data_IF_262526912480
#
_entry.id   IF_262526912480
#
_cell.length_a   1.000
_cell.length_b   1.000
_cell.length_c   1.000
_cell.angle_alpha   90.00
_cell.angle_beta   90.00
_cell.angle_gamma   90.00
#
_symmetry.space_group_name_H-M   'P 1'
#
loop_
_entity.id
_entity.type
_entity.pdbx_description
1 polymer ?
#
# COMPACT_ATOMS: atom_id res chain seq x y z
N UNK A 1 -19.38 3.85 -30.53
CA UNK A 1 -20.16 4.44 -28.96
C UNK A 1 -20.57 3.24 -27.41
N UNK A 2 -21.42 2.08 -28.03
CA UNK A 2 -22.28 1.79 -27.21
C UNK A 2 -21.02 0.65 -26.95
N UNK A 3 -20.22 -0.11 -27.48
CA UNK A 3 -19.44 -1.43 -27.28
C UNK A 3 -17.99 -0.71 -26.38
N UNK A 4 -18.01 0.66 -26.73
CA UNK A 4 -16.53 1.53 -25.39
C UNK A 4 -17.42 1.42 -24.07
N UNK A 5 -18.76 1.62 -23.71
CA UNK A 5 -19.19 2.02 -22.46
C UNK A 5 -19.81 0.30 -22.06
N UNK A 6 -19.78 -0.19 -23.14
CA UNK A 6 -19.92 -2.14 -22.37
C UNK A 6 -18.63 -2.26 -21.79
N UNK A 7 -17.62 -2.06 -22.17
CA UNK A 7 -16.60 -2.69 -22.07
C UNK A 7 -15.77 -1.98 -20.93
N UNK A 8 -15.99 -0.88 -20.38
CA UNK A 8 -15.92 -0.10 -19.64
C UNK A 8 -16.64 -0.55 -18.34
N UNK A 9 -17.96 -0.48 -18.48
CA UNK A 9 -18.76 -0.98 -17.28
C UNK A 9 -18.01 -2.56 -17.12
N UNK A 10 -18.19 -3.34 -17.76
CA UNK A 10 -17.64 -4.64 -17.47
C UNK A 10 -16.02 -4.98 -16.95
N UNK A 11 -15.22 -4.02 -16.99
CA UNK A 11 -13.94 -4.06 -16.28
C UNK A 11 -14.09 -3.03 -15.01
N UNK A 12 -15.02 -2.40 -14.63
CA UNK A 12 -15.78 -2.01 -13.30
C UNK A 12 -16.46 -2.72 -12.05
N UNK A 13 -17.56 -3.58 -12.81
CA UNK A 13 -17.62 -4.84 -12.08
C UNK A 13 -16.85 -5.65 -11.92
N UNK A 14 -15.89 -6.08 -12.60
CA UNK A 14 -14.62 -7.21 -12.29
C UNK A 14 -14.34 -6.07 -11.11
N UNK A 15 -13.81 -5.38 -10.99
CA UNK A 15 -12.86 -4.87 -10.00
C UNK A 15 -13.47 -4.57 -8.49
N UNK A 16 -14.93 -4.13 -8.91
CA UNK A 16 -16.02 -4.06 -7.37
C UNK A 16 -15.85 -5.69 -6.96
N UNK A 17 -15.82 -6.07 -7.66
CA UNK A 17 -16.53 -7.63 -7.30
C UNK A 17 -15.20 -8.38 -6.88
N UNK A 18 -14.23 -8.11 -7.62
CA UNK A 18 -13.01 -8.77 -6.61
C UNK A 18 -12.49 -8.10 -5.17
N UNK A 19 -12.43 -6.56 -4.97
CA UNK A 19 -12.58 -5.88 -3.89
C UNK A 19 -13.87 -6.63 -2.49
N UNK A 20 -14.93 -6.61 -3.22
CA UNK A 20 -16.28 -6.93 -2.29
C UNK A 20 -15.79 -8.86 -1.54
N UNK A 21 -15.13 -9.33 -2.66
CA UNK A 21 -14.74 -10.92 -2.38
C UNK A 21 -13.54 -10.82 -1.46
N UNK A 22 -12.36 -9.77 -1.39
CA UNK A 22 -11.54 -9.36 -0.25
C UNK A 22 -11.66 -9.51 0.80
N UNK A 23 -12.72 -7.85 0.35
CA UNK A 23 -13.40 -7.64 1.79
C UNK A 23 -14.51 -8.34 2.81
N UNK A 24 -15.13 -9.04 2.29
CA UNK A 24 -15.35 -10.59 2.80
C UNK A 24 -14.94 -11.56 3.26
N UNK A 25 -13.68 -11.48 2.75
CA UNK A 25 -12.91 -13.07 2.84
C UNK A 25 -12.17 -12.32 4.52
N UNK A 26 -12.02 -11.38 4.39
CA UNK A 26 -11.46 -10.15 5.50
C UNK A 26 -12.27 -10.46 7.03
N UNK A 27 -13.30 -9.49 6.22
CA UNK A 27 -14.73 -9.96 7.58
C UNK A 27 -15.05 -11.28 8.01
N UNK A 28 -14.83 -12.17 7.18
CA UNK A 28 -15.35 -13.58 7.71
C UNK A 28 -14.11 -13.76 8.47
N UNK A 29 -12.52 -13.79 7.89
CA UNK A 29 -11.95 -14.16 8.92
C UNK A 29 -11.57 -13.53 10.59
N UNK A 30 -12.36 -12.33 10.26
CA UNK A 30 -12.25 -11.48 11.93
C UNK A 30 -13.39 -12.23 13.09
N UNK A 31 -14.79 -12.12 12.07
CA UNK A 31 -15.53 -13.30 12.82
C UNK A 31 -15.51 -14.46 13.20
N UNK A 32 -14.64 -15.28 12.41
CA UNK A 32 -14.31 -16.60 12.51
C UNK A 32 -13.50 -16.47 13.90
N UNK A 33 -12.32 -15.57 14.20
CA UNK A 33 -11.25 -15.15 15.14
C UNK A 33 -12.33 -14.68 16.01
N UNK A 34 -13.73 -14.21 16.14
CA UNK A 34 -14.10 -13.75 17.18
C UNK A 34 -15.00 -14.88 17.72
N UNK A 35 -15.58 -15.88 16.85
CA UNK A 35 -16.44 -16.94 17.49
C UNK A 35 -15.43 -17.90 17.76
N UNK A 36 -14.00 -18.38 17.51
CA UNK A 36 -13.19 -19.35 17.90
C UNK A 36 -12.90 -18.55 19.33
N UNK A 37 -12.41 -17.54 19.71
CA UNK A 37 -11.87 -16.78 21.26
C UNK A 37 -13.38 -16.93 21.84
N UNK A 38 -14.45 -16.36 21.56
CA UNK A 38 -15.87 -16.52 22.29
C UNK A 38 -16.21 -18.29 23.00
N UNK A 39 -16.00 -19.17 21.79
CA UNK A 39 -15.47 -20.73 22.15
C UNK A 39 -14.58 -20.95 23.22
N UNK A 40 -13.02 -20.34 23.07
CA UNK A 40 -12.18 -20.86 23.69
C UNK A 40 -12.79 -20.14 25.68
N UNK A 41 -13.16 -18.82 25.50
CA UNK A 41 -13.54 -17.90 26.72
C UNK A 41 -15.33 -19.23 27.53
N UNK A 42 -16.13 -19.74 26.34
CA UNK A 42 -17.08 -20.60 27.17
C UNK A 42 -16.68 -21.45 27.69
N UNK A 43 -15.50 -22.54 26.95
CA UNK A 43 -14.71 -23.49 27.49
C UNK A 43 -14.50 -23.21 29.10
N UNK A 44 -13.32 -22.22 29.00
CA UNK A 44 -13.05 -22.02 30.34
C UNK A 44 -13.94 -21.65 31.30
N UNK A 45 -15.18 -20.65 31.33
CA UNK A 45 -16.30 -20.67 32.02
C UNK A 45 -16.69 -21.63 32.41
N UNK A 46 -17.59 -22.59 31.51
CA UNK A 46 -17.41 -23.87 31.92
C UNK A 46 -17.26 -25.22 32.86
N UNK A 47 -15.31 -25.33 32.18
CA UNK A 47 -14.55 -26.07 33.21
C UNK A 47 -14.79 -25.26 34.67
N UNK A 48 -14.41 -24.22 34.62
CA UNK A 48 -14.39 -23.84 36.12
C UNK A 48 -15.45 -23.66 37.03
N UNK A 49 -16.67 -23.66 36.12
CA UNK A 49 -18.06 -24.27 36.88
C UNK A 49 -17.98 -25.20 36.98
N UNK A 50 -17.78 -26.17 36.17
CA UNK A 50 -17.74 -27.58 36.60
C UNK A 50 -16.87 -28.02 37.87
N UNK A 51 -15.74 -27.30 37.60
CA UNK A 51 -14.75 -27.37 38.73
C UNK A 51 -15.27 -26.93 40.15
N UNK A 52 -15.95 -25.62 39.83
CA UNK A 52 -16.38 -25.57 41.11
C UNK A 52 -17.50 -26.16 41.95
N UNK A 53 -18.22 -26.92 40.97
CA UNK A 53 -19.58 -27.39 41.33
C UNK A 53 -19.40 -29.34 41.66
N UNK A 54 -18.41 -29.88 41.21
CA UNK A 54 -17.87 -31.11 41.13
C UNK A 54 -17.27 -30.53 43.09
N UNK A 55 -16.73 -30.08 43.01
CA UNK A 55 -15.75 -29.72 44.85
C UNK A 55 -17.29 -29.43 45.43
N UNK A 56 -17.61 -28.71 45.22
CA UNK A 56 -18.67 -28.31 46.53
C UNK A 56 -19.77 -29.49 46.56
N UNK A 57 -20.20 -30.39 45.42
CA UNK A 57 -20.84 -31.44 45.50
C UNK A 57 -20.51 -33.04 45.69
N UNK A 58 -18.72 -32.54 45.97
CA UNK A 58 -17.91 -33.70 46.32
C UNK A 58 -18.29 -34.20 47.54
N UNK A 59 -18.81 -33.63 48.47
CA UNK A 59 -18.64 -33.92 49.98
C UNK A 59 -20.19 -34.43 50.68
N UNK A 60 -21.29 -33.97 49.12
CA UNK A 60 -22.51 -34.95 49.63
C UNK A 60 -22.74 -36.41 48.77
N UNK A 61 -21.17 -36.38 48.02
CA UNK A 61 -21.55 -37.66 46.91
C UNK A 61 -20.60 -38.87 47.45
N UNK A 62 -21.74 -39.68 47.53
CA UNK A 62 -21.22 -41.14 48.39
C UNK A 62 -20.35 -41.96 47.16
N UNK A 63 -18.84 -41.07 47.26
CA UNK A 63 -17.72 -41.74 46.33
C UNK A 63 -16.94 -43.19 46.73
N UNK A 64 -17.88 -43.84 47.86
CA UNK A 64 -16.56 -44.60 49.07
C UNK A 64 -15.37 -44.16 49.39
N UNK A 65 -15.00 -44.67 50.19
CA UNK A 65 -13.28 -44.11 50.80
C UNK A 65 -12.26 -45.76 50.88
N UNK A 66 -11.21 -45.39 50.10
CA UNK A 66 -10.25 -46.14 49.86
C UNK A 66 -9.17 -46.82 51.15
N UNK A 67 -9.69 -45.48 52.07
CA UNK A 67 -9.24 -46.04 53.28
C UNK A 67 -9.99 -47.08 54.69
N UNK A 68 -11.04 -46.49 53.75
CA UNK A 68 -12.12 -47.75 54.87
C UNK A 68 -13.06 -48.39 54.25
N UNK A 69 -12.05 -49.23 52.93
CA UNK A 69 -12.45 -50.17 51.96
C UNK A 69 -14.76 -49.85 51.80
N UNK A 70 -15.12 -48.79 51.86
CA UNK A 70 -16.40 -48.42 51.24
C UNK A 70 -16.53 -48.82 50.08
N UNK A 71 -17.54 -49.18 49.59
CA UNK A 71 -18.22 -49.83 48.40
C UNK A 71 -18.37 -48.34 47.37
N UNK A 72 -17.65 -47.66 46.85
CA UNK A 72 -18.26 -46.52 45.76
C UNK A 72 -19.62 -47.19 45.36
N UNK A 73 -20.92 -46.10 45.64
CA UNK A 73 -22.07 -46.18 45.55
C UNK A 73 -22.77 -45.97 43.78
N UNK A 74 -22.45 -46.69 42.93
CA UNK A 74 -22.50 -46.21 41.52
C UNK A 74 -23.43 -45.30 40.82
N UNK A 75 -25.10 -46.09 41.66
CA UNK A 75 -26.00 -45.44 41.30
C UNK A 75 -26.09 -44.00 41.74
N UNK A 76 -25.73 -43.56 43.26
CA UNK A 76 -25.78 -41.86 43.40
C UNK A 76 -24.88 -41.27 42.26
N UNK A 77 -23.84 -41.59 42.17
CA UNK A 77 -22.67 -41.21 40.47
C UNK A 77 -23.48 -40.83 39.56
N UNK A 78 -24.16 -41.89 39.39
CA UNK A 78 -24.69 -41.91 37.68
C UNK A 78 -26.00 -41.17 37.71
N UNK A 79 -26.57 -41.09 38.89
CA UNK A 79 -28.03 -39.80 39.16
C UNK A 79 -27.24 -38.59 38.91
N UNK A 80 -26.21 -38.42 39.96
CA UNK A 80 -25.14 -36.83 39.69
C UNK A 80 -24.72 -36.38 38.25
N UNK A 81 -24.48 -37.28 37.70
CA UNK A 81 -23.60 -37.37 36.21
C UNK A 81 -24.87 -36.83 34.84
N UNK A 82 -25.78 -37.51 35.10
CA UNK A 82 -26.94 -37.00 34.24
C UNK A 82 -27.49 -35.78 34.38
N UNK A 83 -27.65 -35.40 36.42
CA UNK A 83 -28.32 -33.83 36.63
C UNK A 83 -27.26 -33.23 35.92
N UNK A 84 -26.01 -33.55 36.08
CA UNK A 84 -24.78 -32.22 35.75
C UNK A 84 -25.03 -32.03 34.65
N UNK A 85 -25.01 -33.54 33.51
CA UNK A 85 -25.15 -32.86 31.81
C UNK A 85 -26.31 -32.50 31.65
N UNK A 86 -27.58 -32.32 31.99
CA UNK A 86 -28.20 -31.61 31.84
C UNK A 86 -28.83 -30.30 32.35
N UNK A 87 -27.50 -30.36 33.47
CA UNK A 87 -27.26 -28.84 33.84
C UNK A 87 -26.68 -27.75 32.52
N UNK A 88 -25.27 -28.85 32.46
CA UNK A 88 -24.69 -28.09 31.30
C UNK A 88 -24.98 -28.17 29.77
N UNK A 89 -26.33 -28.58 29.86
CA UNK A 89 -26.72 -28.41 28.54
C UNK A 89 -27.86 -26.82 28.75
N UNK A 90 -28.85 -27.16 29.72
CA UNK A 90 -29.65 -26.43 29.93
C UNK A 90 -29.12 -24.89 29.57
N UNK A 91 -27.50 -24.53 30.47
CA UNK A 91 -26.91 -23.94 29.73
C UNK A 91 -26.37 -23.59 28.65
N UNK A 92 -26.31 -24.43 27.66
CA UNK A 92 -25.42 -24.29 26.28
C UNK A 92 -24.08 -24.29 26.04
N UNK A 93 -23.55 -24.94 28.09
CA UNK A 93 -22.24 -25.29 27.77
C UNK A 93 -21.67 -26.50 26.67
N UNK A 94 -20.23 -26.01 26.09
CA UNK A 94 -19.90 -26.96 25.80
C UNK A 94 -18.62 -28.10 26.42
N UNK A 95 -19.79 -28.64 27.00
CA UNK A 95 -18.70 -29.59 28.06
C UNK A 95 -19.90 -30.57 28.66
N UNK A 96 -19.55 -31.93 28.59
CA UNK A 96 -19.87 -32.87 29.09
C UNK A 96 -19.37 -33.63 29.42
N UNK A 97 -20.03 -33.99 31.25
CA UNK A 97 -19.26 -35.11 32.05
C UNK A 97 -19.15 -36.54 31.12
N UNK A 98 -18.22 -37.21 31.11
CA UNK A 98 -18.12 -38.71 30.68
C UNK A 98 -18.00 -39.94 32.01
N UNK A 99 -17.21 -39.03 33.13
CA UNK A 99 -17.13 -40.03 34.14
C UNK A 99 -16.59 -39.28 35.20
N UNK A 100 -17.00 -39.99 36.65
CA UNK A 100 -16.25 -39.35 37.91
C UNK A 100 -15.52 -40.87 38.13
N UNK A 101 -14.35 -41.23 38.54
CA UNK A 101 -14.03 -41.96 38.94
C UNK A 101 -14.15 -42.94 37.98
N UNK A 102 -14.04 -44.36 38.36
CA UNK A 102 -14.24 -45.58 37.88
C UNK A 102 -16.08 -45.66 37.06
N UNK A 103 -17.03 -44.90 37.34
CA UNK A 103 -18.00 -44.74 37.19
C UNK A 103 -18.22 -43.63 35.98
N UNK A 104 -18.47 -44.50 34.67
CA UNK A 104 -18.77 -43.83 33.39
C UNK A 104 -20.60 -43.30 33.40
N UNK A 105 -20.63 -42.56 32.79
CA UNK A 105 -22.17 -42.37 32.72
C UNK A 105 -22.95 -42.87 31.69
N UNK A 106 -23.88 -43.28 32.22
CA UNK A 106 -24.95 -44.43 31.55
C UNK A 106 -25.29 -44.43 29.80
N UNK A 107 -25.43 -43.04 30.00
CA UNK A 107 -25.47 -42.36 28.64
C UNK A 107 -24.07 -41.95 27.73
N UNK A 108 -23.00 -42.20 28.07
CA UNK A 108 -21.85 -42.00 27.26
C UNK A 108 -21.80 -42.31 25.71
N UNK A 109 -22.68 -43.26 25.37
CA UNK A 109 -22.81 -43.26 23.63
C UNK A 109 -23.84 -42.76 23.47
N UNK A 110 -25.41 -41.65 24.61
CA UNK A 110 -25.59 -40.41 23.98
C UNK A 110 -25.40 -39.19 23.62
N UNK A 111 -23.91 -39.12 24.35
CA UNK A 111 -22.92 -37.79 24.23
C UNK A 111 -22.60 -38.19 22.90
N UNK A 112 -23.30 -36.74 21.79
CA UNK A 112 -23.06 -36.83 20.71
C UNK A 112 -21.71 -36.62 20.32
N UNK A 113 -21.26 -37.58 19.24
CA UNK A 113 -20.40 -37.40 18.43
C UNK A 113 -19.23 -36.57 18.15
N UNK A 114 -19.63 -35.28 17.50
CA UNK A 114 -19.69 -34.24 18.14
C UNK A 114 -18.95 -33.95 18.91
N UNK A 115 -18.46 -34.02 20.22
CA UNK A 115 -18.00 -34.09 21.73
C UNK A 115 -16.44 -34.98 21.49
N UNK A 116 -15.02 -34.67 20.63
CA UNK A 116 -14.52 -35.56 20.34
C UNK A 116 -13.17 -35.37 21.03
N UNK A 117 -12.98 -34.20 21.94
CA UNK A 117 -12.17 -34.08 22.79
C UNK A 117 -12.29 -34.20 24.18
N UNK A 118 -11.28 -34.92 24.79
CA UNK A 118 -11.41 -35.12 26.13
C UNK A 118 -10.30 -34.39 26.92
N UNK A 119 -11.08 -34.51 28.28
CA UNK A 119 -10.10 -33.57 29.57
C UNK A 119 -10.56 -34.17 30.64
N UNK A 120 -9.44 -33.95 31.82
CA UNK A 120 -9.45 -34.67 32.64
C UNK A 120 -9.07 -33.73 34.13
N UNK A 121 -9.94 -33.64 35.15
CA UNK A 121 -9.75 -33.03 36.24
C UNK A 121 -9.66 -33.55 37.33
N UNK A 122 -8.55 -33.04 38.48
CA UNK A 122 -8.32 -33.90 39.57
C UNK A 122 -9.10 -32.84 40.59
N UNK A 123 -10.01 -33.71 41.80
CA UNK A 123 -10.14 -33.29 42.75
C UNK A 123 -9.77 -33.53 44.10
N UNK A 124 -9.35 -32.89 44.92
CA UNK A 124 -9.05 -33.89 46.14
C UNK A 124 -10.63 -33.71 47.16
N UNK A 125 -11.11 -34.29 47.70
CA UNK A 125 -12.06 -34.63 48.98
C UNK A 125 -11.47 -35.78 49.85
N UNK A 126 -11.55 -34.61 51.16
CA UNK A 126 -11.72 -35.46 52.17
C UNK A 126 -10.31 -36.74 52.61
N UNK A 127 -9.01 -36.22 51.97
CA UNK A 127 -7.64 -37.06 51.56
C UNK A 127 -7.43 -38.07 50.68
N UNK A 128 -8.57 -38.04 49.55
CA UNK A 128 -8.34 -38.80 48.46
C UNK A 128 -8.54 -37.98 46.99
N UNK A 129 -7.82 -38.32 45.92
CA UNK A 129 -7.90 -37.86 44.94
C UNK A 129 -8.58 -38.70 43.98
N UNK A 130 -9.64 -37.64 43.49
CA UNK A 130 -10.62 -38.41 42.39
C UNK A 130 -10.84 -37.79 41.27
N UNK A 131 -10.79 -38.51 40.47
CA UNK A 131 -10.80 -37.91 38.63
C UNK A 131 -12.20 -37.87 38.10
N UNK A 132 -12.10 -36.83 37.68
CA UNK A 132 -14.01 -36.27 36.77
C UNK A 132 -13.22 -36.52 35.41
N UNK A 133 -13.53 -36.92 33.94
CA UNK A 133 -13.42 -37.02 33.05
C UNK A 133 -14.76 -36.24 32.20
N UNK A 134 -14.22 -35.52 30.65
CA UNK A 134 -15.30 -34.50 30.41
C UNK A 134 -14.91 -34.80 28.81
N UNK A 135 -16.43 -34.69 28.20
CA UNK A 135 -15.70 -34.50 26.57
C UNK A 135 -16.00 -32.90 26.23
N UNK A 136 -15.38 -32.35 25.74
CA UNK A 136 -15.62 -31.12 24.81
C UNK A 136 -15.76 -30.91 23.68
N UNK A 137 -16.79 -29.91 23.10
CA UNK A 137 -16.85 -29.63 21.85
C UNK A 137 -15.98 -29.01 21.16
N UNK A 138 -15.38 -29.11 20.06
CA UNK A 138 -14.22 -28.91 19.17
C UNK A 138 -14.36 -27.65 18.69
N UNK A 139 -13.64 -26.57 18.46
CA UNK A 139 -13.43 -25.31 18.32
C UNK A 139 -14.10 -25.20 16.09
N UNK A 140 -13.85 -26.15 15.19
CA UNK A 140 -14.46 -25.71 14.60
C UNK A 140 -15.94 -26.04 14.22
N UNK A 141 -16.42 -26.80 15.15
CA UNK A 141 -17.78 -26.63 14.87
C UNK A 141 -18.69 -25.56 15.24
N UNK A 142 -17.81 -24.46 16.27
CA UNK A 142 -18.66 -23.16 16.52
C UNK A 142 -18.26 -22.14 15.84
N UNK A 143 -17.08 -22.73 14.72
CA UNK A 143 -16.86 -21.29 13.61
C UNK A 143 -17.70 -21.60 12.50
N UNK A 144 -18.62 -20.51 11.87
CA UNK A 144 -19.77 -20.67 10.87
C UNK A 144 -19.95 -19.80 10.43
N UNK A 145 -20.12 -19.80 8.89
CA UNK A 145 -20.08 -18.25 7.47
C UNK A 145 -21.30 -17.45 8.48
N UNK A 146 -20.90 -16.31 8.57
CA UNK A 146 -21.85 -15.08 8.63
C UNK A 146 -22.29 -14.58 8.04
N UNK A 147 -23.81 -14.32 7.86
CA UNK A 147 -24.11 -13.37 7.05
C UNK A 147 -24.02 -11.87 7.03
N UNK A 148 -23.59 -11.81 8.13
CA UNK A 148 -22.93 -10.04 8.95
C UNK A 148 -21.83 -9.80 8.08
N UNK A 149 -21.07 -10.88 7.68
CA UNK A 149 -19.96 -10.28 7.06
C UNK A 149 -20.51 -10.23 5.50
N UNK A 150 -21.14 -10.56 4.97
CA UNK A 150 -21.27 -10.57 3.76
C UNK A 150 -22.71 -9.36 3.46
N UNK A 151 -23.06 -8.84 4.42
CA UNK A 151 -23.64 -7.84 4.28
C UNK A 151 -22.60 -6.67 4.21
N UNK A 152 -21.95 -6.72 5.09
CA UNK A 152 -20.79 -5.49 5.59
C UNK A 152 -19.76 -5.25 3.98
N UNK A 153 -19.25 -6.91 3.52
CA UNK A 153 -18.96 -6.56 2.10
C UNK A 153 -19.34 -5.77 1.19
N UNK A 154 -20.23 -6.13 1.33
CA UNK A 154 -21.34 -5.93 0.01
C UNK A 154 -21.52 -3.76 0.13
N UNK A 155 -21.99 -3.59 1.50
CA UNK A 155 -21.59 -2.07 1.80
C UNK A 155 -20.99 -1.17 1.99
N UNK A 156 -19.66 -1.65 2.43
CA UNK A 156 -18.14 -1.21 2.28
C UNK A 156 -17.23 -1.23 1.25
N UNK A 157 -17.63 -1.84 0.29
CA UNK A 157 -17.22 -2.68 -1.05
C UNK A 157 -17.45 -1.06 -1.78
N UNK A 158 -18.56 -0.60 -2.33
CA UNK A 158 -18.59 0.38 -3.27
C UNK A 158 -18.30 2.35 -2.29
N UNK A 159 -18.49 2.25 -1.33
CA UNK A 159 -17.71 3.48 -0.37
C UNK A 159 -16.20 3.31 -0.47
N UNK A 160 -15.76 2.29 -0.33
CA UNK A 160 -13.77 1.81 -0.25
C UNK A 160 -13.38 2.05 -2.02
N UNK A 161 -14.13 1.46 -2.81
CA UNK A 161 -14.09 2.24 -4.32
C UNK A 161 -14.44 3.29 -4.83
N UNK A 162 -15.26 4.12 -4.24
CA UNK A 162 -15.21 5.83 -4.57
C UNK A 162 -14.28 6.43 -3.89
N UNK A 163 -13.85 5.79 -2.49
CA UNK A 163 -12.63 6.52 -2.18
C UNK A 163 -11.06 6.78 -2.92
N UNK A 164 -11.36 4.90 -3.16
CA UNK A 164 -10.33 4.44 -4.02
C UNK A 164 -10.16 5.36 -5.30
N UNK A 165 -10.94 5.70 -6.02
CA UNK A 165 -11.22 6.61 -7.12
C UNK A 165 -10.94 8.36 -6.89
N UNK A 166 -11.13 8.84 -6.26
CA UNK A 166 -11.10 10.01 -5.58
C UNK A 166 -9.56 10.16 -5.68
N UNK A 167 -9.06 9.34 -4.52
CA UNK A 167 -7.77 9.48 -4.78
C UNK A 167 -6.85 9.29 -5.57
N UNK A 168 -7.10 8.21 -6.66
CA UNK A 168 -6.66 8.05 -8.15
C UNK A 168 -6.67 9.24 -9.40
N UNK A 169 -7.91 10.20 -9.08
CA UNK A 169 -7.90 10.98 -9.57
C UNK A 169 -6.95 11.77 -8.75
N UNK A 170 -6.74 12.45 -8.14
CA UNK A 170 -5.56 13.29 -7.51
C UNK A 170 -4.61 12.76 -7.48
N UNK A 171 -4.12 11.55 -7.82
CA UNK A 171 -2.98 10.89 -8.29
C UNK A 171 -2.54 11.29 -9.85
N UNK A 172 -1.16 12.35 -9.99
CA UNK A 172 -1.20 12.18 -11.30
C UNK A 172 -1.31 11.57 -12.16
N UNK A 173 -2.32 11.15 -13.21
CA UNK A 173 -2.98 10.42 -14.26
C UNK A 173 -1.90 10.88 -15.45
N UNK A 174 -0.42 10.04 -15.87
CA UNK A 174 0.28 9.93 -16.47
C UNK A 174 -0.65 9.54 -17.52
N UNK A 175 -1.38 10.49 -18.66
CA UNK A 175 -1.46 10.35 -20.33
C UNK A 175 -3.18 9.64 -20.40
N UNK A 176 -4.17 10.75 -21.19
CA UNK A 176 -4.44 10.54 -22.40
C UNK A 176 -5.21 11.33 -22.63
N UNK A 177 -5.05 12.66 -23.03
CA UNK A 177 -6.27 13.39 -24.07
C UNK A 177 -5.15 13.94 -24.72
N UNK A 178 -4.69 13.56 -26.04
CA UNK A 178 -3.85 13.46 -27.35
C UNK A 178 -4.34 14.72 -27.82
N UNK A 179 -4.38 15.95 -27.47
CA UNK A 179 -4.26 17.02 -28.44
C UNK A 179 -2.97 16.99 -29.43
N UNK A 180 -2.70 17.44 -30.33
CA UNK A 180 -1.16 17.30 -30.84
C UNK A 180 -0.23 17.99 -30.30
N UNK A 181 0.66 17.62 -29.40
CA UNK A 181 1.78 18.00 -28.53
C UNK A 181 2.28 18.60 -29.29
N UNK A 182 2.47 19.83 -29.25
CA UNK A 182 4.08 20.33 -30.10
C UNK A 182 5.24 20.07 -28.59
N UNK A 183 6.30 19.21 -29.18
CA UNK A 183 7.24 18.65 -27.90
C UNK A 183 8.11 20.39 -27.63
N UNK A 184 7.75 20.48 -26.35
CA UNK A 184 7.72 21.69 -25.67
C UNK A 184 9.42 21.30 -24.97
N UNK A 185 10.20 22.07 -24.55
CA UNK A 185 11.24 21.92 -23.95
C UNK A 185 10.99 21.95 -22.70
N UNK A 186 11.12 20.97 -21.13
CA UNK A 186 10.77 21.29 -20.41
C UNK A 186 12.09 21.23 -19.52
N UNK A 187 12.36 22.60 -18.73
CA UNK A 187 13.64 22.13 -18.05
C UNK A 187 13.27 22.68 -15.91
N UNK A 188 13.70 21.50 -15.61
CA UNK A 188 13.40 21.08 -14.08
C UNK A 188 14.50 21.49 -13.30
N UNK A 189 14.62 22.49 -12.60
CA UNK A 189 15.96 23.28 -11.31
C UNK A 189 15.77 22.36 -10.38
N UNK A 190 14.78 21.55 -10.00
CA UNK A 190 15.13 20.58 -9.08
C UNK A 190 15.89 19.02 -9.32
N UNK A 191 15.45 19.04 -10.15
CA UNK A 191 16.20 17.37 -10.85
C UNK A 191 17.70 17.98 -11.34
N UNK A 192 17.66 19.03 -12.13
CA UNK A 192 18.48 19.59 -13.06
C UNK A 192 18.60 19.06 -14.32
N UNK A 193 17.66 18.55 -15.34
CA UNK A 193 17.34 18.18 -16.10
C UNK A 193 16.64 18.95 -17.28
N UNK A 194 17.09 18.82 -18.49
CA UNK A 194 16.43 19.09 -19.93
C UNK A 194 15.79 17.92 -20.31
N UNK A 195 14.60 17.93 -20.72
CA UNK A 195 14.04 17.20 -21.09
C UNK A 195 12.76 17.61 -22.03
N UNK A 196 12.34 16.30 -23.10
CA UNK A 196 11.37 16.68 -23.96
C UNK A 196 10.04 16.41 -22.96
N UNK A 197 9.06 17.46 -23.23
CA UNK A 197 7.60 17.03 -22.62
C UNK A 197 6.24 16.18 -23.29
N UNK A 198 7.34 15.25 -24.32
CA UNK A 198 6.80 13.96 -25.07
C UNK A 198 7.13 12.94 -24.37
N UNK A 199 8.26 12.81 -24.32
CA UNK A 199 9.18 11.67 -24.54
C UNK A 199 9.78 11.14 -22.85
N UNK A 200 9.19 12.07 -22.23
CA UNK A 200 9.60 11.54 -20.60
C UNK A 200 11.43 11.69 -20.32
N UNK A 201 12.16 11.97 -21.85
CA UNK A 201 14.06 11.39 -21.68
C UNK A 201 13.88 12.99 -20.73
N UNK A 202 14.99 12.47 -19.72
CA UNK A 202 15.28 13.99 -18.91
C UNK A 202 16.42 13.51 -19.00
N UNK A 203 17.53 14.48 -19.40
CA UNK A 203 18.79 14.57 -19.40
C UNK A 203 19.42 15.65 -18.59
N UNK A 204 20.55 15.08 -17.20
CA UNK A 204 21.30 15.98 -16.69
C UNK A 204 22.09 16.44 -17.22
N UNK A 205 22.49 17.83 -16.97
CA UNK A 205 23.88 18.42 -17.86
C UNK A 205 24.66 18.86 -16.10
N UNK A 206 25.82 19.49 -16.70
CA UNK A 206 26.65 20.03 -15.81
C UNK A 206 26.67 21.52 -15.34
N UNK A 207 26.77 21.80 -14.21
CA UNK A 207 26.19 23.05 -13.78
C UNK A 207 26.97 24.33 -14.77
N UNK A 208 27.37 24.34 -15.72
CA UNK A 208 28.03 25.67 -16.13
C UNK A 208 26.97 25.43 -17.36
N UNK A 209 27.32 24.52 -18.52
CA UNK A 209 26.28 24.66 -19.41
C UNK A 209 24.62 25.08 -19.40
N UNK A 210 24.41 24.04 -18.43
CA UNK A 210 23.02 24.42 -17.78
C UNK A 210 22.39 25.19 -17.34
N UNK A 211 22.99 26.10 -16.94
CA UNK A 211 22.93 28.39 -16.18
C UNK A 211 22.72 28.45 -17.39
N UNK A 212 23.78 28.12 -17.66
CA UNK A 212 24.21 29.13 -19.31
C UNK A 212 23.44 28.76 -20.51
N UNK A 213 22.53 27.73 -20.17
CA UNK A 213 21.79 27.53 -21.56
C UNK A 213 19.94 28.23 -20.75
N UNK A 214 19.97 28.07 -19.59
CA UNK A 214 18.57 28.35 -19.25
C UNK A 214 18.65 29.75 -19.48
N UNK A 215 19.76 30.61 -19.34
CA UNK A 215 20.00 31.85 -18.94
C UNK A 215 19.70 32.68 -20.44
N UNK A 216 20.19 31.86 -21.44
CA UNK A 216 20.28 31.86 -22.76
C UNK A 216 18.43 32.00 -23.34
N UNK A 217 18.34 31.00 -23.18
CA UNK A 217 16.68 30.65 -23.26
C UNK A 217 15.89 32.35 -22.89
N UNK A 218 15.75 32.19 -21.69
CA UNK A 218 15.35 33.44 -21.02
C UNK A 218 15.97 34.81 -21.55
N UNK A 219 16.77 34.93 -22.11
CA UNK A 219 17.68 36.36 -22.45
C UNK A 219 16.69 36.13 -24.04
N UNK A 220 16.55 35.16 -25.27
CA UNK A 220 15.75 35.35 -26.55
C UNK A 220 14.93 34.77 -26.75
N UNK A 221 14.21 34.77 -25.46
CA UNK A 221 12.15 34.43 -25.21
C UNK A 221 12.12 36.19 -24.99
N UNK A 222 12.70 36.82 -24.03
CA UNK A 222 12.38 38.25 -23.97
C UNK A 222 13.16 39.54 -25.25
N UNK A 223 14.00 38.76 -25.83
CA UNK A 223 15.05 39.92 -26.98
C UNK A 223 15.08 38.51 -28.29
N UNK A 224 14.23 38.12 -29.75
CA UNK A 224 13.86 37.39 -30.20
C UNK A 224 14.38 38.12 -31.37
N UNK A 225 14.77 39.16 -31.43
CA UNK A 225 15.70 39.61 -32.61
C UNK A 225 17.25 39.88 -32.50
N UNK A 226 17.71 39.36 -31.03
CA UNK A 226 18.83 39.56 -30.22
C UNK A 226 19.90 38.94 -31.16
N UNK A 227 21.02 39.41 -32.25
CA UNK A 227 22.01 39.07 -32.44
C UNK A 227 23.28 38.60 -31.34
N UNK A 228 23.85 37.70 -31.03
CA UNK A 228 24.66 36.93 -29.90
C UNK A 228 25.44 36.65 -30.66
N UNK A 229 26.96 37.47 -31.02
CA UNK A 229 28.22 37.18 -31.88
C UNK A 229 29.26 36.55 -30.89
N UNK A 230 29.67 35.12 -31.37
CA UNK A 230 30.51 34.63 -30.70
C UNK A 230 32.36 35.34 -30.67
N UNK A 231 32.47 36.43 -31.06
CA UNK A 231 33.22 37.20 -30.80
C UNK A 231 33.21 38.63 -29.94
N UNK A 232 31.93 38.55 -29.31
CA UNK A 232 31.45 39.82 -28.45
C UNK A 232 31.61 39.12 -26.88
N UNK A 233 31.43 39.93 -25.81
CA UNK A 233 31.32 39.60 -24.64
C UNK A 233 30.20 39.08 -24.71
N UNK A 234 29.50 38.20 -23.66
CA UNK A 234 27.85 37.35 -23.39
C UNK A 234 27.47 39.23 -22.58
N UNK A 235 26.08 39.38 -23.19
CA UNK A 235 25.14 40.56 -22.56
C UNK A 235 25.21 40.44 -21.14
N UNK A 236 25.33 41.35 -20.11
CA UNK A 236 25.31 41.68 -19.00
C UNK A 236 23.86 40.69 -18.54
N UNK A 237 22.60 41.34 -18.98
CA UNK A 237 21.44 40.61 -19.10
C UNK A 237 21.13 39.45 -19.04
N UNK A 238 22.01 38.44 -19.81
CA UNK A 238 21.90 37.18 -20.09
C UNK A 238 22.93 36.54 -18.95
N UNK A 239 23.99 37.10 -18.87
CA UNK A 239 24.70 37.10 -17.73
C UNK A 239 23.62 36.66 -16.22
N UNK A 240 22.99 38.02 -15.72
CA UNK A 240 22.18 37.87 -15.03
C UNK A 240 21.54 36.72 -14.68
N UNK A 241 20.86 36.87 -15.78
CA UNK A 241 20.02 35.61 -15.85
C UNK A 241 20.67 34.16 -15.18
N UNK A 242 21.35 33.65 -15.86
CA UNK A 242 22.58 32.78 -15.99
C UNK A 242 22.87 32.82 -14.15
N UNK A 243 23.68 33.65 -13.61
CA UNK A 243 23.72 33.90 -12.47
C UNK A 243 22.72 33.74 -11.45
N UNK A 244 21.06 33.93 -11.63
CA UNK A 244 20.01 33.51 -10.95
C UNK A 244 19.25 32.30 -10.77
N UNK A 245 19.86 31.54 -12.00
CA UNK A 245 19.79 30.05 -11.83
C UNK A 245 20.95 29.16 -11.20
N UNK A 246 21.89 29.78 -11.20
CA UNK A 246 23.15 29.30 -10.43
C UNK A 246 22.77 29.61 -8.97
N UNK A 247 22.47 30.64 -8.61
CA UNK A 247 22.05 30.77 -7.22
C UNK A 247 20.82 30.42 -6.70
N UNK A 248 19.67 29.26 -7.44
CA UNK A 248 18.85 29.16 -6.97
C UNK A 248 19.69 27.33 -6.73
N UNK A 249 20.31 27.01 -8.15
CA UNK A 249 21.17 26.16 -7.71
C UNK A 249 22.03 25.62 -6.80
N UNK A 250 22.79 26.74 -5.96
CA UNK A 250 23.08 26.66 -4.72
C UNK A 250 22.58 26.23 -3.77
N UNK A 251 21.15 27.10 -3.78
CA UNK A 251 20.19 26.73 -2.36
C UNK A 251 19.43 25.72 -2.60
N UNK A 252 19.16 25.01 -3.54
CA UNK A 252 18.91 23.20 -3.66
C UNK A 252 20.01 22.21 -3.34
N UNK A 253 21.08 22.92 -3.17
CA UNK A 253 21.78 22.12 -2.68
C UNK A 253 22.99 21.27 -3.82
N UNK A 254 22.58 21.42 -5.51
CA UNK A 254 23.25 21.03 -6.24
C UNK A 254 24.33 21.59 -6.61
N UNK A 255 24.88 22.34 -5.98
CA UNK A 255 26.50 22.90 -6.19
C UNK A 255 27.14 24.02 -5.06
N UNK A 256 28.32 23.77 -4.12
CA UNK A 256 29.00 24.40 -3.27
C UNK A 256 30.55 24.88 -4.03
N UNK A 257 30.40 24.94 -5.61
CA UNK A 257 31.42 25.44 -6.10
C UNK A 257 31.49 27.12 -6.21
N UNK A 258 32.78 27.52 -6.76
CA UNK A 258 32.97 28.49 -6.69
C UNK A 258 31.82 29.29 -8.60
N UNK A 259 31.34 30.65 -7.96
CA UNK A 259 30.45 30.89 -8.98
C UNK A 259 31.37 30.45 -10.59
N UNK A 260 30.88 30.11 -11.49
CA UNK A 260 31.66 29.56 -13.18
C UNK A 260 31.81 31.03 -13.41
N UNK A 261 32.69 31.42 -14.20
CA UNK A 261 32.96 31.97 -15.16
C UNK A 261 31.80 31.64 -17.14
N UNK A 262 31.11 32.34 -17.22
CA UNK A 262 30.27 31.94 -18.36
C UNK A 262 30.83 32.54 -19.64
N UNK A 263 31.63 33.71 -19.61
CA UNK A 263 32.48 33.76 -21.19
C UNK A 263 33.02 33.20 -21.28
N UNK A 264 34.11 32.45 -20.36
CA UNK A 264 35.42 31.89 -20.69
C UNK A 264 34.90 30.42 -21.76
N UNK A 265 35.36 29.82 -22.70
CA UNK A 265 35.60 28.77 -23.21
C UNK A 265 33.80 28.38 -23.69
N UNK A 266 32.94 29.62 -24.32
CA UNK A 266 31.74 29.52 -24.83
C UNK A 266 31.76 28.37 -25.77
N UNK A 267 32.47 28.17 -26.83
CA UNK A 267 32.36 26.97 -27.73
C UNK A 267 32.58 25.55 -27.31
N UNK A 268 33.13 25.63 -26.16
CA UNK A 268 33.06 24.53 -25.44
C UNK A 268 31.70 23.95 -24.56
N UNK A 269 30.90 24.95 -23.84
CA UNK A 269 30.17 25.19 -23.59
C UNK A 269 28.52 24.95 -24.28
N UNK A 270 28.75 25.76 -25.50
CA UNK A 270 27.85 25.47 -26.59
C UNK A 270 27.50 24.37 -27.09
N UNK A 271 28.89 23.71 -27.26
CA UNK A 271 28.96 21.86 -27.52
C UNK A 271 28.30 20.88 -26.69
N UNK A 272 28.58 21.16 -25.78
CA UNK A 272 27.97 20.15 -24.49
C UNK A 272 26.71 20.47 -24.33
N UNK A 273 26.03 21.76 -24.82
CA UNK A 273 24.54 22.04 -24.77
C UNK A 273 24.31 21.19 -25.55
N UNK A 274 24.93 21.34 -27.20
CA UNK A 274 24.28 20.80 -28.84
C UNK A 274 24.19 19.32 -28.45
N UNK A 275 25.29 18.53 -27.10
CA UNK A 275 25.52 17.05 -27.78
C UNK A 275 24.24 16.52 -26.82
N UNK A 276 23.88 17.20 -25.57
CA UNK A 276 22.75 17.00 -25.15
C UNK A 276 21.74 17.04 -25.33
N UNK A 277 21.02 18.46 -25.99
CA UNK A 277 19.91 18.58 -27.03
C UNK A 277 19.51 17.77 -27.82
N UNK A 278 21.43 17.24 -28.58
CA UNK A 278 20.59 15.80 -29.84
C UNK A 278 20.20 14.26 -29.22
N UNK A 279 20.55 14.29 -27.78
CA UNK A 279 20.51 13.34 -27.11
C UNK A 279 18.71 13.13 -26.62
N UNK A 280 18.64 14.55 -26.16
CA UNK A 280 17.15 15.15 -25.97
C UNK A 280 15.93 14.54 -26.95
N UNK A 281 16.43 15.26 -27.90
CA UNK A 281 15.48 15.37 -29.51
C UNK A 281 15.92 14.51 -30.33
N UNK A 282 15.94 13.02 -29.80
CA UNK A 282 16.50 11.78 -30.76
C UNK A 282 15.54 11.34 -31.43
N UNK A 283 14.18 11.65 -30.88
CA UNK A 283 13.15 11.21 -31.31
C UNK A 283 12.15 12.31 -32.23
N UNK A 284 12.55 13.41 -32.33
CA UNK A 284 12.05 14.90 -32.62
C UNK A 284 12.91 15.55 -33.21
N UNK A 285 13.69 15.05 -34.53
CA UNK A 285 14.24 16.04 -35.31
C UNK A 285 13.99 17.38 -35.77
N UNK A 286 12.62 17.40 -36.11
CA UNK A 286 11.59 18.39 -36.98
C UNK A 286 11.88 19.56 -36.05
N UNK A 287 11.77 19.56 -34.65
CA UNK A 287 11.44 20.36 -33.47
C UNK A 287 13.10 21.14 -32.90
N UNK A 288 13.62 20.06 -32.58
CA UNK A 288 15.47 20.77 -31.95
C UNK A 288 16.07 21.60 -32.92
N UNK A 289 15.30 21.82 -34.59
CA UNK A 289 15.60 23.14 -35.15
C UNK A 289 15.61 24.17 -34.23
N UNK A 290 14.54 24.45 -33.63
CA UNK A 290 14.35 25.54 -32.49
C UNK A 290 14.98 25.96 -31.54
N UNK A 291 15.47 24.86 -30.74
CA UNK A 291 16.25 24.94 -29.62
C UNK A 291 17.15 24.99 -29.75
N UNK A 292 17.68 24.71 -30.63
CA UNK A 292 19.46 24.12 -30.90
C UNK A 292 19.88 25.69 -31.49
N UNK A 293 20.92 26.13 -30.55
CA UNK A 293 22.13 26.83 -30.87
C UNK A 293 23.05 26.62 -32.24
N UNK A 294 22.64 27.33 -33.28
CA UNK A 294 23.53 27.58 -34.27
C UNK A 294 25.16 27.39 -34.13
N UNK A 295 25.80 26.60 -34.92
CA UNK A 295 27.69 26.75 -34.94
C UNK A 295 27.94 27.61 -35.86
N UNK A 296 29.21 28.20 -35.62
CA UNK A 296 30.05 29.40 -35.52
C UNK A 296 30.18 28.19 -36.88
N UNK A 297 30.12 28.64 -38.53
CA UNK A 297 30.65 27.97 -39.46
C UNK A 297 32.09 29.36 -39.85
N UNK A 298 33.07 28.12 -39.43
CA UNK A 298 34.35 28.81 -40.35
C UNK A 298 34.90 28.31 -41.82
N UNK A 299 35.25 29.68 -42.51
CA UNK A 299 36.45 29.25 -43.76
C UNK A 299 35.31 29.48 -45.27
N UNK A 300 35.48 30.59 -45.84
CA UNK A 300 35.25 30.89 -47.03
C UNK A 300 33.49 31.76 -46.97
N UNK A 301 34.00 33.40 -47.64
CA UNK A 301 33.26 33.75 -48.23
C UNK A 301 32.33 34.58 -47.43
N UNK A 302 32.55 35.77 -47.36
CA UNK A 302 31.85 37.22 -46.99
C UNK A 302 30.20 36.42 -46.27
N UNK A 303 29.64 37.06 -45.38
CA UNK A 303 28.56 37.43 -45.06
C UNK A 303 27.39 36.54 -45.01
N UNK A 304 27.19 35.98 -43.86
CA UNK A 304 25.79 35.50 -43.36
C UNK A 304 26.27 35.07 -41.58
N UNK A 305 25.96 35.94 -40.36
CA UNK A 305 25.85 35.55 -39.15
C UNK A 305 26.49 34.43 -38.59
N UNK A 306 27.81 34.78 -37.96
CA UNK A 306 28.50 34.08 -36.28
C UNK A 306 27.71 34.55 -35.12
N UNK A 307 25.67 34.10 -35.27
CA UNK A 307 25.29 34.18 -34.07
C UNK A 307 24.87 32.93 -33.33
N UNK A 308 24.91 32.46 -32.23
CA UNK A 308 24.20 31.70 -31.16
C UNK A 308 23.06 31.79 -30.58
N UNK A 309 22.35 32.96 -31.14
CA UNK A 309 21.00 33.12 -30.82
C UNK A 309 20.26 32.34 -31.20
N UNK A 310 18.87 31.64 -30.23
CA UNK A 310 17.70 31.11 -30.68
C UNK A 310 16.78 31.92 -31.60
N UNK A 311 16.53 31.30 -32.73
CA UNK A 311 15.40 32.18 -33.76
C UNK A 311 13.70 31.74 -33.37
N UNK A 312 12.98 32.69 -33.06
CA UNK A 312 11.78 32.10 -33.54
C UNK A 312 11.43 31.53 -32.16
N UNK A 313 11.96 31.22 -30.85
CA UNK A 313 11.56 31.06 -29.78
C UNK A 313 9.98 31.23 -29.32
N UNK A 314 8.74 31.22 -29.00
CA UNK A 314 7.60 31.71 -27.80
C UNK A 314 8.23 31.41 -26.62
N UNK A 315 7.27 32.17 -25.32
CA UNK A 315 7.48 31.89 -24.11
C UNK A 315 6.29 30.66 -23.91
N UNK A 316 5.38 30.19 -24.81
CA UNK A 316 4.75 29.02 -24.50
C UNK A 316 5.75 27.41 -24.94
N UNK A 317 6.78 28.15 -25.17
CA UNK A 317 7.72 26.53 -25.85
C UNK A 317 8.34 26.30 -25.41
N UNK A 318 8.50 26.86 -23.96
CA UNK A 318 9.75 26.11 -22.87
C UNK A 318 8.90 26.27 -21.78
N UNK A 319 8.76 25.21 -20.67
CA UNK A 319 8.46 25.42 -19.18
C UNK A 319 9.57 24.87 -18.15
N UNK A 320 9.98 25.86 -17.66
CA UNK A 320 10.54 25.73 -16.27
C UNK A 320 10.07 25.94 -14.82
N UNK A 321 10.30 24.32 -14.41
CA UNK A 321 10.00 24.34 -13.06
C UNK A 321 10.75 24.29 -12.41
N UNK A 322 11.08 25.03 -10.90
CA UNK A 322 11.62 25.22 -9.85
C UNK A 322 11.99 26.36 -9.73
N UNK A 323 11.04 27.69 -10.07
CA UNK A 323 11.14 29.10 -9.89
C UNK A 323 11.54 29.70 -8.41
#
# INVERSE_FOLDING_TARGET
MISRYLHTLKTDVRFILGWTLGLFAACQFAVSLGQACGHWLSVHEASHFLDKRVSLDLHTLDVGDQTLNTPVNSASIQRYLERMNTELETRFYPIRMTALENVEAIDADVIPQTFSLQSSSEFNASGQSLSANYALLPVWTAVHLSPLALLMAVVVAPLAAGWYRQTQQTAPKANETRLPITPRLVINLHEKTLGNGIDGREITLQNKPFCFYVGLLNYCINKPDAILSHHQEVPAEMLAHANKVFARLIDLGHTKRKRPDFSANLDKTLSEIRSVLDDVFASHPAEKERYYPPRAQGEGSRSKQHSYALNGLKPEDVEIFGH
#
